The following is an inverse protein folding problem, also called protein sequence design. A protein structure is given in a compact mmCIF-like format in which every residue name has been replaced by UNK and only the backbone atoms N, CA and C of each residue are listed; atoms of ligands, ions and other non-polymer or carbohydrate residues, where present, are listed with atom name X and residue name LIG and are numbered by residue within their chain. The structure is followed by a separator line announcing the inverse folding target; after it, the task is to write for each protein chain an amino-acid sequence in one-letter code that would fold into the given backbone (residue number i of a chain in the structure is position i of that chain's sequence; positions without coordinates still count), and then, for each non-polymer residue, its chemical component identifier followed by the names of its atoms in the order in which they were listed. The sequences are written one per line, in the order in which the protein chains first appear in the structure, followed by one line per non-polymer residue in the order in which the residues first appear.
data_IF_628939000912
#
_entry.id   IF_628939000912
#
_cell.length_a   1.000
_cell.length_b   1.000
_cell.length_c   1.000
_cell.angle_alpha   90.00
_cell.angle_beta   90.00
_cell.angle_gamma   90.00
#
_symmetry.space_group_name_H-M   'P 1'
#
loop_
_entity.id
_entity.type
_entity.pdbx_description
1 polymer ?
#
# COMPACT_ATOMS: atom_id res chain seq x y z
N UNK A 1 -1.59 -1.20 13.92
CA UNK A 1 -3.36 -0.87 13.90
C UNK A 1 -2.78 0.92 14.30
N UNK A 2 -2.08 1.21 15.44
CA UNK A 2 -2.07 2.30 16.25
C UNK A 2 -1.54 3.33 15.40
N UNK A 3 -1.35 3.34 14.47
CA UNK A 3 -0.56 4.56 13.35
C UNK A 3 -2.12 5.63 13.49
N UNK A 4 -1.29 7.02 12.97
CA UNK A 4 -2.52 8.05 13.19
C UNK A 4 -3.42 7.94 11.88
N UNK A 5 -3.06 7.27 10.72
CA UNK A 5 -3.82 7.19 10.00
C UNK A 5 -4.57 6.47 10.12
N UNK A 6 -4.74 4.84 10.35
CA UNK A 6 -5.41 3.91 10.60
C UNK A 6 -6.70 4.46 11.94
N UNK A 7 -5.51 5.09 12.95
CA UNK A 7 -6.92 5.52 13.96
C UNK A 7 -8.27 6.46 13.56
N UNK A 8 -7.44 7.45 12.79
CA UNK A 8 -7.96 8.78 12.15
C UNK A 8 -9.63 7.91 11.51
N UNK A 9 -9.16 6.65 10.41
CA UNK A 9 -9.49 5.95 9.25
C UNK A 9 -10.88 5.17 10.19
N UNK A 10 -10.30 4.75 11.19
CA UNK A 10 -11.18 3.92 12.70
C UNK A 10 -12.66 4.68 13.15
N UNK A 11 -12.16 5.77 13.50
CA UNK A 11 -13.18 6.83 14.03
C UNK A 11 -14.13 7.58 12.35
N UNK A 12 -13.60 7.51 11.67
CA UNK A 12 -14.47 8.12 10.45
C UNK A 12 -15.49 7.19 9.98
N UNK A 13 -15.08 5.51 10.26
CA UNK A 13 -15.95 4.84 9.93
C UNK A 13 -16.93 4.61 10.92
N UNK A 14 -16.45 4.62 12.38
CA UNK A 14 -17.55 4.57 13.60
C UNK A 14 -18.41 5.53 13.22
N UNK A 15 -18.20 6.94 13.33
CA UNK A 15 -18.81 8.20 13.03
C UNK A 15 -20.26 7.93 11.97
N UNK A 16 -19.83 7.54 10.70
CA UNK A 16 -20.38 7.19 9.42
C UNK A 16 -21.09 5.41 9.55
N UNK A 17 -20.98 4.43 10.28
CA UNK A 17 -21.62 3.38 10.41
C UNK A 17 -21.34 2.65 9.08
N UNK A 18 -19.26 2.98 8.70
CA UNK A 18 -19.03 1.94 7.76
C UNK A 18 -18.22 0.84 8.64
N UNK A 19 -18.24 -0.33 8.13
CA UNK A 19 -17.67 -1.73 8.34
C UNK A 19 -16.15 -1.33 8.05
N UNK A 20 -15.40 -1.68 8.93
CA UNK A 20 -14.03 -1.48 8.83
C UNK A 20 -13.34 -2.56 9.44
N UNK A 21 -12.43 -3.37 8.75
CA UNK A 21 -11.30 -4.50 9.00
C UNK A 21 -9.95 -3.37 9.13
N UNK A 22 -9.73 -3.74 10.22
CA UNK A 22 -8.54 -3.13 10.49
C UNK A 22 -7.34 -4.11 10.57
N UNK A 23 -6.34 -4.29 10.46
CA UNK A 23 -5.28 -5.78 10.89
C UNK A 23 -3.70 -5.04 10.80
N UNK A 24 -2.63 -5.40 11.47
CA UNK A 24 -1.23 -5.16 11.37
C UNK A 24 -0.80 -6.71 10.37
N UNK A 25 0.13 -6.63 9.46
CA UNK A 25 0.69 -7.52 8.92
C UNK A 25 1.76 -8.22 9.94
N UNK A 26 1.93 -9.46 9.67
CA UNK A 26 2.96 -11.08 10.24
C UNK A 26 4.48 -9.76 10.53
N UNK A 27 4.91 -9.87 11.82
CA UNK A 27 5.93 -8.94 11.99
C UNK A 27 5.52 -7.71 12.18
N UNK A 28 4.70 -6.63 11.93
CA UNK A 28 4.33 -5.46 12.07
C UNK A 28 3.81 -5.00 13.31
N UNK A 29 3.51 -4.18 13.82
CA UNK A 29 2.78 -3.39 15.14
C UNK A 29 2.11 -4.74 15.86
N UNK A 30 1.52 -5.01 16.16
CA UNK A 30 0.77 -6.41 17.14
C UNK A 30 0.83 -7.07 16.67
N UNK A 31 1.25 -7.93 15.94
CA UNK A 31 1.42 -9.06 15.14
C UNK A 31 2.30 -9.82 15.72
N UNK A 32 2.05 -11.42 15.43
CA UNK A 32 3.67 -12.06 15.99
C UNK A 32 4.83 -11.97 14.87
N UNK A 33 5.80 -12.41 15.18
CA UNK A 33 7.46 -12.63 14.18
C UNK A 33 7.72 -11.54 14.38
N UNK A 34 8.78 -11.13 13.49
CA UNK A 34 9.64 -10.37 12.98
C UNK A 34 9.92 -9.96 12.06
N UNK A 35 9.89 -8.61 11.45
CA UNK A 35 10.08 -8.16 10.12
C UNK A 35 10.60 -8.52 9.41
N UNK A 36 12.07 -9.22 9.25
CA UNK A 36 12.81 -9.60 8.58
C UNK A 36 12.75 -10.87 8.50
N UNK A 37 11.72 -11.58 8.99
CA UNK A 37 11.10 -13.36 9.20
C UNK A 37 10.10 -13.58 7.80
N UNK A 38 9.71 -12.41 7.01
CA UNK A 38 8.44 -11.89 6.08
C UNK A 38 8.89 -11.24 4.64
N UNK A 39 7.72 -11.83 3.92
CA UNK A 39 8.47 -11.13 2.41
C UNK A 39 6.81 -10.52 1.99
N UNK A 40 7.09 -9.94 0.64
CA UNK A 40 6.04 -9.87 0.02
C UNK A 40 4.93 -10.34 -0.26
N UNK A 41 5.37 -11.71 -0.30
CA UNK A 41 4.32 -12.82 -0.71
C UNK A 41 3.76 -13.33 0.69
N UNK A 42 3.99 -13.40 1.88
CA UNK A 42 3.72 -13.56 3.16
C UNK A 42 2.85 -12.24 3.64
N UNK A 43 3.16 -11.29 2.81
CA UNK A 43 2.03 -10.28 3.47
C UNK A 43 1.10 -10.50 2.72
N UNK A 44 1.13 -11.12 1.54
CA UNK A 44 -0.34 -11.04 0.68
C UNK A 44 -0.55 -12.02 1.18
N UNK A 45 -0.33 -13.42 1.53
CA UNK A 45 -0.94 -14.22 2.25
C UNK A 45 -1.83 -13.57 3.76
N UNK A 46 -1.37 -12.96 3.97
CA UNK A 46 -1.82 -11.99 5.17
C UNK A 46 -3.35 -11.35 4.74
N UNK A 47 -3.31 -10.57 3.57
CA UNK A 47 -4.51 -10.14 3.11
C UNK A 47 -5.57 -11.40 1.78
N UNK A 48 -4.64 -12.02 1.63
CA UNK A 48 -5.60 -12.98 1.30
C UNK A 48 -6.67 -13.90 1.90
N UNK A 49 -5.48 -13.88 3.66
CA UNK A 49 -6.61 -14.41 4.50
C UNK A 49 -7.65 -13.84 5.36
N UNK A 50 -7.44 -12.47 4.68
CA UNK A 50 -8.59 -11.43 5.52
C UNK A 50 -9.99 -11.32 4.80
N UNK A 51 -9.14 -11.41 3.36
CA UNK A 51 -10.12 -11.12 2.26
C UNK A 51 -11.04 -12.42 2.05
N UNK A 52 -10.50 -13.91 2.55
CA UNK A 52 -11.54 -14.68 2.42
C UNK A 52 -12.24 -14.83 3.85
N UNK A 53 -11.56 -14.53 4.86
CA UNK A 53 -12.25 -14.99 6.02
C UNK A 53 -13.00 -13.82 7.03
N UNK A 54 -12.98 -12.56 6.24
CA UNK A 54 -13.33 -11.91 6.78
C UNK A 54 -14.10 -10.68 6.57
N UNK A 55 -14.37 -10.91 5.22
CA UNK A 55 -15.25 -10.30 4.12
C UNK A 55 -16.32 -10.75 3.44
N UNK A 56 -17.33 -10.37 3.37
CA UNK A 56 -18.39 -11.16 2.04
C UNK A 56 -18.51 -10.99 0.79
N UNK A 57 -18.46 -9.30 1.07
CA UNK A 57 -19.13 -9.00 -0.30
C UNK A 57 -17.84 -7.62 -0.74
N UNK A 58 -18.08 -7.11 -1.83
CA UNK A 58 -16.65 -6.34 -2.49
C UNK A 58 -16.60 -5.44 -1.67
N UNK A 59 -15.17 -4.85 -1.31
CA UNK A 59 -14.62 -4.06 -0.90
C UNK A 59 -13.78 -2.86 -1.26
N UNK A 60 -13.70 -1.43 -0.64
CA UNK A 60 -12.43 -0.81 -0.75
C UNK A 60 -11.50 -1.25 -0.12
N UNK A 61 -10.56 -1.08 -0.74
CA UNK A 61 -9.39 -1.43 -0.20
C UNK A 61 -8.26 -0.46 0.53
N UNK A 62 -7.66 -0.06 0.98
CA UNK A 62 -7.33 1.44 1.45
C UNK A 62 -5.47 0.64 1.76
N UNK A 63 -4.45 1.13 1.14
CA UNK A 63 -3.76 0.58 1.00
C UNK A 63 -2.31 1.69 0.78
N UNK A 64 -1.10 2.02 1.84
CA UNK A 64 -0.61 3.01 1.94
C UNK A 64 1.24 2.61 2.25
N UNK A 65 2.01 2.80 1.33
CA UNK A 65 3.11 2.93 1.13
C UNK A 65 3.18 1.30 0.47
N UNK A 66 4.00 0.86 1.13
CA UNK A 66 4.25 -1.25 1.09
C UNK A 66 2.42 -1.19 0.85
N UNK A 67 1.95 -1.28 2.11
CA UNK A 67 0.62 -1.67 2.01
C UNK A 67 -0.25 -1.17 0.64
N UNK A 68 -0.15 -0.38 0.15
CA UNK A 68 -0.49 -0.04 -1.44
C UNK A 68 -0.05 -0.76 -2.59
N UNK A 69 0.93 -1.67 -2.04
CA UNK A 69 1.58 -2.74 -3.60
C UNK A 69 0.75 -3.64 -2.87
N UNK A 70 0.16 -4.36 -1.54
CA UNK A 70 -0.32 -5.58 -1.27
C UNK A 70 -1.73 -5.24 -1.60
N UNK A 71 -2.10 -3.63 -1.72
CA UNK A 71 -3.35 -3.57 -1.97
C UNK A 71 -3.90 -4.12 -3.75
N UNK A 72 -2.88 -3.88 -4.36
CA UNK A 72 -2.73 -4.22 -5.37
C UNK A 72 -2.35 -5.32 -6.21
N UNK A 73 -1.98 -6.05 -5.46
CA UNK A 73 -1.39 -7.49 -5.87
C UNK A 73 -2.79 -7.99 -5.38
N UNK A 74 -3.60 -7.32 -3.85
CA UNK A 74 -5.15 -8.77 -3.45
C UNK A 74 -5.74 -8.61 -4.40
N UNK A 75 -5.80 -7.09 -5.07
CA UNK A 75 -6.79 -6.41 -6.42
C UNK A 75 -6.50 -7.30 -7.61
N UNK A 76 -5.62 -7.70 -7.85
CA UNK A 76 -5.13 -8.85 -8.67
C UNK A 76 -5.59 -10.35 -8.17
N UNK A 77 -5.69 -10.93 -7.45
CA UNK A 77 -6.02 -11.73 -6.61
C UNK A 77 -7.38 -11.77 -6.89
N UNK A 78 -8.36 -10.97 -6.01
CA UNK A 78 -9.86 -10.96 -5.71
C UNK A 78 -10.44 -10.03 -6.76
N UNK A 79 -10.22 -9.96 -8.25
CA UNK A 79 -10.80 -8.84 -8.49
C UNK A 79 -12.34 -8.78 -8.53
N UNK A 80 -13.31 -10.08 -8.30
CA UNK A 80 -14.61 -9.89 -7.60
C UNK A 80 -15.17 -9.53 -6.47
N UNK A 81 -14.23 -9.91 -5.92
CA UNK A 81 -14.13 -8.93 -4.53
C UNK A 81 -13.82 -7.30 -4.41
N UNK A 82 -13.75 -6.65 -5.29
CA UNK A 82 -12.72 -5.65 -4.92
C UNK A 82 -14.14 -4.27 -5.69
N UNK A 83 -14.90 -3.58 -4.74
CA UNK A 83 -15.50 -2.09 -5.55
C UNK A 83 -14.53 -0.89 -5.63
N UNK A 84 -13.07 -0.60 -5.26
CA UNK A 84 -13.06 0.26 -5.34
C UNK A 84 -11.36 0.29 -4.34
N UNK A 85 -10.16 0.83 -4.59
CA UNK A 85 -8.68 1.15 -4.57
C UNK A 85 -8.77 2.29 -4.02
N UNK A 86 -8.14 2.61 -2.74
CA UNK A 86 -7.30 4.04 -2.38
C UNK A 86 -6.19 3.86 -1.63
N UNK A 87 -5.15 3.55 -2.80
CA UNK A 87 -3.74 4.09 -2.62
C UNK A 87 -3.39 5.51 -1.77
N UNK A 88 -2.29 5.39 -0.56
CA UNK A 88 -1.71 6.47 -0.11
C UNK A 88 -0.26 6.25 -0.16
N UNK A 89 0.61 6.99 -1.32
CA UNK A 89 1.75 6.92 -1.13
C UNK A 89 2.17 5.86 -1.65
N UNK A 90 1.37 4.88 -2.68
CA UNK A 90 1.67 3.96 -3.08
C UNK A 90 2.95 3.72 -3.49
N UNK A 91 3.74 2.51 -3.05
CA UNK A 91 5.26 2.02 -3.21
C UNK A 91 5.16 0.55 -4.05
N UNK A 92 4.68 0.24 -4.96
CA UNK A 92 5.06 -1.33 -5.89
C UNK A 92 6.38 -0.67 -5.99
N UNK A 93 6.59 -2.44 -6.19
CA UNK A 93 8.00 -2.39 -6.21
C UNK A 93 9.34 -2.31 -5.71
N UNK A 94 8.94 -1.13 -4.02
CA UNK A 94 9.93 -0.95 -3.66
C UNK A 94 11.18 -1.29 -3.21
N UNK A 95 11.09 -2.57 -3.22
CA UNK A 95 12.30 -3.89 -2.63
C UNK A 95 12.89 -3.55 -3.89
N UNK A 96 12.76 -3.70 -5.00
CA UNK A 96 13.75 -3.39 -6.24
C UNK A 96 14.06 -1.97 -6.46
N UNK A 97 12.98 -1.05 -6.76
CA UNK A 97 13.51 0.31 -7.29
C UNK A 97 14.02 1.48 -6.26
N UNK A 98 13.17 1.48 -5.11
CA UNK A 98 13.67 2.30 -3.80
C UNK A 98 14.76 1.69 -3.13
N UNK A 99 15.10 0.05 -2.88
CA UNK A 99 16.63 -0.06 -1.90
C UNK A 99 17.06 -0.58 -3.19
N UNK A 100 16.98 -1.78 -3.72
CA UNK A 100 18.04 -2.61 -4.29
C UNK A 100 19.20 -1.94 -5.39
N UNK A 101 18.06 -1.29 -5.95
CA UNK A 101 18.55 -0.14 -7.16
C UNK A 101 20.10 1.04 -6.54
N UNK A 102 19.17 0.94 -5.41
CA UNK A 102 20.06 2.49 -5.11
C UNK A 102 21.18 1.86 -3.86
N UNK A 103 21.41 0.66 -3.87
CA UNK A 103 22.37 0.28 -3.13
C UNK A 103 23.91 0.22 -3.51
N UNK A 104 25.19 1.06 -3.07
CA UNK A 104 26.15 0.56 -3.79
C UNK A 104 27.03 -0.98 -4.13
N UNK A 105 27.85 -1.00 -4.60
CA UNK A 105 28.56 -2.31 -4.97
C UNK A 105 28.90 -2.79 -3.42
N UNK A 106 29.20 -2.65 -2.30
CA UNK A 106 29.43 -2.61 -1.36
C UNK A 106 28.47 -3.62 -0.72
N UNK A 107 27.24 -2.54 -0.81
CA UNK A 107 25.77 -3.01 0.57
C UNK A 107 25.53 -4.24 -0.57
N UNK A 108 25.42 -4.60 -1.86
CA UNK A 108 25.45 -5.21 -2.91
C UNK A 108 25.84 -6.91 -2.67
N UNK A 109 26.99 -7.02 -2.06
CA UNK A 109 28.15 -8.07 -1.69
C UNK A 109 27.78 -8.32 0.01
N UNK A 110 27.74 -7.18 0.58
CA UNK A 110 27.19 -7.61 1.72
C UNK A 110 25.92 -8.34 2.13
N UNK A 111 24.64 -7.55 1.59
CA UNK A 111 23.43 -8.48 1.04
C UNK A 111 23.67 -10.02 0.68
N UNK A 112 24.46 -10.08 -0.52
CA UNK A 112 24.22 -11.49 -0.80
C UNK A 112 25.43 -12.47 -0.21
N UNK A 113 26.28 -11.86 0.86
CA UNK A 113 27.08 -12.94 1.52
C UNK A 113 26.52 -12.78 2.81
N UNK A 114 26.17 -12.19 3.73
CA UNK A 114 25.38 -12.04 4.96
C UNK A 114 23.98 -12.29 5.15
N UNK A 115 23.11 -12.05 3.64
CA UNK A 115 21.75 -12.31 4.14
C UNK A 115 20.88 -10.86 4.16
N UNK A 116 21.63 -10.45 5.26
CA UNK A 116 20.86 -9.13 5.52
C UNK A 116 21.72 -8.16 5.60
N UNK A 117 21.02 -6.35 5.17
CA UNK A 117 22.04 -5.44 5.61
C UNK A 117 20.61 -4.22 6.34
N UNK A 118 21.54 -3.11 7.00
CA UNK A 118 21.20 -2.34 7.26
C UNK A 118 20.84 -1.14 6.42
N UNK A 119 19.42 -0.81 5.76
CA UNK A 119 19.09 0.07 5.34
C UNK A 119 18.18 1.62 5.96
N UNK A 120 19.00 2.51 5.58
CA UNK A 120 18.54 3.86 6.64
C UNK A 120 17.82 4.74 5.42
N UNK A 121 16.69 5.25 5.74
CA UNK A 121 15.30 5.95 4.86
C UNK A 121 15.54 7.57 5.73
N UNK A 122 14.88 8.14 5.28
CA UNK A 122 14.99 9.66 6.03
C UNK A 122 14.75 9.40 7.74
N UNK A 123 13.63 8.80 7.89
CA UNK A 123 12.97 8.31 8.75
C UNK A 123 13.76 7.29 10.03
N UNK A 124 13.44 6.30 9.78
CA UNK A 124 14.41 5.23 10.26
C UNK A 124 15.27 3.96 9.63
N UNK A 125 16.53 3.24 10.24
CA UNK A 125 16.53 1.98 9.50
C UNK A 125 16.15 0.63 10.06
N UNK A 126 15.95 0.29 8.49
CA UNK A 126 15.40 -1.13 8.43
C UNK A 126 16.46 -2.33 8.26
N UNK A 127 16.31 -3.08 8.85
CA UNK A 127 17.15 -4.89 8.39
C UNK A 127 16.30 -4.70 7.14
N UNK A 128 17.02 -5.34 6.10
CA UNK A 128 16.32 -5.57 4.37
C UNK A 128 17.48 -7.00 4.17
N UNK A 129 16.13 -8.03 4.07
CA UNK A 129 16.70 -9.46 4.08
C UNK A 129 17.14 -9.57 2.18
N UNK A 130 18.34 -10.29 1.87
CA UNK A 130 17.81 -11.19 0.64
C UNK A 130 16.60 -11.52 0.21
N UNK A 131 16.20 -12.54 1.10
CA UNK A 131 14.71 -12.87 1.07
C UNK A 131 13.47 -11.85 0.65
N UNK A 132 13.74 -10.97 1.07
CA UNK A 132 12.65 -9.76 0.58
C UNK A 132 12.90 -9.14 -0.39
N UNK A 133 14.21 -8.75 -0.55
CA UNK A 133 14.55 -8.58 -2.86
C UNK A 133 13.95 -9.59 -3.48
N UNK A 134 14.72 -10.88 -3.42
CA UNK A 134 14.55 -11.81 -4.14
C UNK A 134 13.00 -12.06 -4.00
N UNK A 135 11.82 -12.31 -3.07
CA UNK A 135 10.60 -12.44 -3.59
C UNK A 135 9.92 -11.16 -3.64
N UNK A 136 10.10 -10.04 -3.55
CA UNK A 136 9.47 -8.63 -4.16
C UNK A 136 9.48 -8.33 -5.90
N UNK A 137 11.07 -9.33 -6.39
CA UNK A 137 10.90 -9.39 -7.79
C UNK A 137 9.94 -10.44 -8.23
N UNK A 138 9.44 -11.00 -7.75
CA UNK A 138 8.54 -12.16 -8.26
C UNK A 138 7.24 -11.49 -8.07
N UNK A 139 6.82 -10.33 -7.78
CA UNK A 139 5.62 -9.51 -7.56
C UNK A 139 5.73 -8.23 -7.89
N UNK A 140 6.59 -8.12 -8.95
CA UNK A 140 7.06 -6.57 -9.49
C UNK A 140 5.38 -6.41 -10.76
N UNK A 141 5.21 -5.06 -10.20
CA UNK A 141 4.45 -5.01 -11.14
C UNK A 141 4.28 -3.25 -12.21
N UNK A 142 5.18 -2.44 -11.86
CA UNK A 142 5.92 -1.50 -12.72
C UNK A 142 6.57 -1.65 -13.94
N UNK A 143 6.83 -3.18 -13.95
CA UNK A 143 7.31 -3.48 -15.13
C UNK A 143 6.62 -3.84 -16.05
N UNK A 144 5.38 -4.14 -15.80
CA UNK A 144 4.52 -5.04 -16.55
C UNK A 144 3.88 -4.09 -17.96
N UNK A 145 3.36 -3.81 -18.94
CA UNK A 145 2.60 -3.05 -19.69
C UNK A 145 1.75 -2.53 -19.26
N UNK A 146 0.64 -3.29 -18.99
CA UNK A 146 -0.25 -3.05 -17.91
C UNK A 146 -0.48 -3.66 -17.06
N UNK A 147 -1.70 -2.74 -15.99
CA UNK A 147 -1.85 -4.04 -14.46
C UNK A 147 -3.81 -4.52 -15.02
N UNK A 148 -3.65 -5.50 -14.85
CA UNK A 148 -5.18 -5.76 -14.72
C UNK A 148 -6.24 -5.62 -13.72
N UNK A 149 -6.40 -4.27 -13.38
CA UNK A 149 -7.47 -4.08 -12.28
C UNK A 149 -8.23 -3.02 -13.38
N UNK A 150 -9.67 -3.37 -12.83
CA UNK A 150 -10.58 -3.06 -13.68
C UNK A 150 -12.03 -1.86 -12.49
N UNK A 151 -11.58 -2.08 -11.48
CA UNK A 151 -12.47 -1.27 -10.67
C UNK A 151 -11.95 0.21 -10.42
N UNK A 152 -12.72 1.24 -9.94
CA UNK A 152 -12.06 2.29 -9.81
C UNK A 152 -11.08 2.80 -8.89
N UNK A 153 -10.34 3.53 -8.81
CA UNK A 153 -9.02 3.93 -8.34
C UNK A 153 -8.63 5.76 -8.22
N UNK A 154 -8.25 5.67 -7.19
CA UNK A 154 -7.87 6.99 -6.15
C UNK A 154 -6.61 6.74 -5.57
N UNK A 155 -5.56 7.30 -6.24
CA UNK A 155 -3.77 7.74 -5.73
C UNK A 155 -4.00 9.11 -5.12
N UNK A 156 -3.24 8.98 -3.95
CA UNK A 156 -3.18 10.25 -3.03
C UNK A 156 -1.79 9.70 -2.92
N UNK A 157 -1.07 11.01 -3.06
CA UNK A 157 0.90 11.35 -3.35
C UNK A 157 0.76 12.74 -2.70
N UNK A 158 1.75 12.90 -2.28
CA UNK A 158 2.46 14.04 -1.94
C UNK A 158 3.64 14.33 -2.97
N UNK A 159 3.20 15.32 -3.23
CA UNK A 159 4.10 15.84 -4.11
C UNK A 159 6.02 15.93 -3.34
N UNK A 160 5.82 16.56 -2.14
CA UNK A 160 6.98 16.38 -1.13
C UNK A 160 7.46 15.07 -0.85
N UNK A 161 7.21 14.15 -0.85
CA UNK A 161 7.58 12.76 -0.51
C UNK A 161 8.91 12.50 -0.83
N UNK A 162 9.46 12.08 -0.17
CA UNK A 162 11.46 11.51 0.04
C UNK A 162 11.16 10.25 -0.20
N UNK A 163 10.37 9.67 0.66
CA UNK A 163 10.64 8.30 0.25
C UNK A 163 10.10 7.62 -0.72
N UNK A 164 8.86 7.69 -1.38
CA UNK A 164 8.27 7.60 -2.28
C UNK A 164 8.20 8.33 -3.64
N UNK A 165 9.10 8.60 -4.47
CA UNK A 165 8.33 9.43 -5.48
C UNK A 165 6.79 9.73 -6.40
N UNK A 166 6.35 10.65 -6.12
CA UNK A 166 4.97 10.68 -6.78
C UNK A 166 4.86 10.27 -7.93
N UNK A 167 6.13 10.40 -8.64
CA UNK A 167 5.97 9.71 -10.50
C UNK A 167 5.59 7.98 -10.09
N UNK A 168 5.68 7.58 -9.39
CA UNK A 168 5.02 6.21 -8.94
C UNK A 168 3.23 5.74 -8.98
N UNK A 169 2.92 7.05 -8.92
CA UNK A 169 1.23 7.41 -8.75
C UNK A 169 0.99 7.15 -10.32
N UNK A 170 1.64 8.62 -10.45
CA UNK A 170 1.67 8.46 -12.19
C UNK A 170 1.69 7.38 -13.10
N UNK A 171 2.77 6.76 -12.75
CA UNK A 171 2.94 5.56 -13.77
C UNK A 171 2.48 4.09 -13.43
N UNK A 172 1.71 4.22 -12.22
CA UNK A 172 0.42 3.76 -12.10
C UNK A 172 -0.66 3.54 -12.92
N UNK A 173 -1.48 4.65 -12.22
CA UNK A 173 -2.29 5.49 -13.23
C UNK A 173 -2.28 4.82 -14.91
N UNK A 174 -0.85 4.95 -15.31
CA UNK A 174 -0.96 4.55 -16.74
C UNK A 174 -0.83 3.27 -17.01
N UNK A 175 -0.51 2.34 -16.06
CA UNK A 175 -0.26 1.22 -16.11
C UNK A 175 -1.75 0.48 -15.68
N UNK A 176 -2.30 0.87 -14.72
CA UNK A 176 -3.45 0.08 -14.50
C UNK A 176 -4.55 0.58 -15.83
N UNK A 177 -5.38 -1.15 -16.16
CA UNK A 177 -6.82 -0.82 -16.94
C UNK A 177 -7.71 -0.15 -16.82
N UNK A 178 -7.78 0.11 -15.62
CA UNK A 178 -9.39 1.03 -15.21
C UNK A 178 -9.41 1.95 -16.25
N UNK A 179 -10.79 2.56 -16.35
CA UNK A 179 -10.67 4.30 -16.92
C UNK A 179 -11.16 4.87 -15.78
N UNK A 180 -11.35 4.32 -14.93
CA UNK A 180 -11.73 5.28 -13.84
C UNK A 180 -10.17 5.15 -12.86
N UNK A 181 -9.67 5.80 -13.26
CA UNK A 181 -7.90 5.83 -12.02
C UNK A 181 -7.62 7.88 -12.26
N UNK A 182 -7.64 7.96 -10.91
CA UNK A 182 -7.31 9.29 -10.61
C UNK A 182 -6.32 9.39 -9.47
N UNK A 183 -5.23 10.26 -9.97
CA UNK A 183 -4.05 10.76 -8.99
C UNK A 183 -4.41 12.52 -8.39
N UNK A 184 -4.69 12.53 -7.21
CA UNK A 184 -4.40 13.64 -5.92
C UNK A 184 -2.98 13.78 -5.72
N UNK A 185 -2.76 14.66 -6.57
CA UNK A 185 -1.23 15.47 -5.96
C UNK A 185 -1.56 16.52 -4.48
N UNK A 186 -0.88 16.45 -3.76
CA UNK A 186 -0.86 17.12 -2.31
C UNK A 186 0.21 18.07 -2.24
N UNK A 187 0.92 18.93 -2.02
CA UNK A 187 1.76 19.79 -2.44
C UNK A 187 2.04 19.74 -0.17
N UNK A 188 1.48 20.09 0.68
CA UNK A 188 1.45 20.24 1.74
C UNK A 188 1.99 18.85 2.39
N UNK A 189 1.63 17.76 2.00
CA UNK A 189 1.84 16.70 2.68
C UNK A 189 3.29 16.17 2.87
N UNK A 190 3.78 15.33 3.60
CA UNK A 190 4.91 14.26 3.51
C UNK A 190 4.41 12.84 2.98
N UNK A 191 5.50 11.92 3.18
CA UNK A 191 5.19 10.15 2.88
C UNK A 191 3.77 10.31 3.93
N UNK A 192 3.68 10.06 4.90
CA UNK A 192 2.95 9.52 6.11
C UNK A 192 1.64 10.42 5.50
N UNK A 193 1.31 11.24 4.95
CA UNK A 193 -0.15 11.93 4.71
C UNK A 193 -0.92 11.79 5.98
N UNK A 194 -0.47 12.07 7.02
CA UNK A 194 -1.31 12.12 8.24
C UNK A 194 -2.01 13.61 9.40
N UNK A 195 -1.65 14.48 8.15
CA UNK A 195 -1.76 15.86 8.27
C UNK A 195 -3.36 15.99 8.08
N UNK A 196 -3.89 17.02 8.91
CA UNK A 196 -5.08 17.19 8.63
C UNK A 196 -5.54 17.39 6.80
N UNK A 197 -5.32 17.93 6.57
CA UNK A 197 -5.71 18.34 4.98
C UNK A 197 -5.88 17.03 4.49
N UNK A 198 -4.86 16.21 4.40
CA UNK A 198 -4.06 14.63 4.22
C UNK A 198 -5.76 14.25 4.17
N UNK A 199 -5.88 14.26 5.43
CA UNK A 199 -7.17 13.11 6.38
C UNK A 199 -8.38 13.68 5.58
N UNK A 200 -8.33 14.93 5.45
CA UNK A 200 -9.53 15.41 4.80
C UNK A 200 -10.03 14.78 3.57
N UNK A 201 -8.72 14.67 2.75
CA UNK A 201 -9.05 14.59 1.02
C UNK A 201 -9.40 12.84 1.21
N UNK A 202 -8.39 12.13 2.09
CA UNK A 202 -8.91 10.51 2.34
C UNK A 202 -10.32 10.17 2.83
N UNK A 203 -11.05 10.75 3.37
CA UNK A 203 -12.27 10.78 4.06
C UNK A 203 -13.16 10.80 3.09
N UNK A 204 -13.06 12.33 2.16
CA UNK A 204 -13.72 12.75 1.07
C UNK A 204 -13.97 11.28 -0.52
N UNK A 205 -12.79 10.65 -0.68
CA UNK A 205 -12.40 10.12 -1.58
C UNK A 205 -13.27 9.01 -0.70
N UNK A 206 -12.69 8.08 0.69
CA UNK A 206 -13.92 7.00 1.22
C UNK A 206 -15.44 7.17 0.90
N UNK A 207 -15.70 8.42 1.40
CA UNK A 207 -17.31 8.74 1.17
C UNK A 207 -17.96 8.58 -0.44
N UNK A 208 -16.98 9.23 -1.30
CA UNK A 208 -17.17 8.66 -2.78
C UNK A 208 -17.25 7.42 -2.95
N UNK A 209 -16.64 6.81 -2.68
CA UNK A 209 -16.83 5.33 -3.33
C UNK A 209 -17.84 4.67 -2.20
N UNK A 210 -18.10 4.96 -0.91
CA UNK A 210 -19.10 4.21 -0.23
C UNK A 210 -20.66 4.65 -0.64
N UNK A 211 -20.58 6.22 -1.22
CA UNK A 211 -22.53 6.35 -1.78
C UNK A 211 -22.43 5.30 -3.21
N UNK A 212 -21.05 5.30 -4.23
CA UNK A 212 -21.35 4.88 -5.13
C UNK A 212 -21.56 3.40 -5.52
N UNK A 213 -21.00 3.14 -4.53
CA UNK A 213 -21.54 1.32 -4.22
C UNK A 213 -22.45 0.67 -3.32
N UNK A 214 -23.18 1.64 -2.91
CA UNK A 214 -24.20 1.45 -2.26
C UNK A 214 -23.97 0.90 -0.66
N UNK A 215 -22.87 0.26 -0.07
CA UNK A 215 -22.40 0.09 1.02
C UNK A 215 -22.96 0.84 2.34
N UNK A 216 -23.93 2.11 2.00
CA UNK A 216 -24.06 3.18 2.84
C UNK A 216 -25.69 3.21 2.80
N UNK A 217 -26.73 3.04 3.35
CA UNK A 217 -27.90 3.23 3.20
C UNK A 217 -27.63 4.63 4.58
N UNK A 218 -27.75 5.88 3.91
CA UNK A 218 -27.53 6.62 5.23
C UNK A 218 -28.88 7.27 4.77
#
# INVERSE_FOLDING_TARGET
MDGTKATAIYKFCQENDVALVLFDYFGHGHSSGNFIDYTISDWQKNCAKVMSELTSDKQIIIGSSMGGWLMLLTALQFPEKIAALIGISSAPDFTEDLIFKQLSGKQKEELDSKGVIDFTSEHCTYKITKNLIEDGRKNLLLNKKTIDINCPVRLLHSINDKDVPYQTSLNLAEKIKSTDVEVHLIKSAEHNMSDNHSLEVLFKTIREFCNQTAFCDF
#
